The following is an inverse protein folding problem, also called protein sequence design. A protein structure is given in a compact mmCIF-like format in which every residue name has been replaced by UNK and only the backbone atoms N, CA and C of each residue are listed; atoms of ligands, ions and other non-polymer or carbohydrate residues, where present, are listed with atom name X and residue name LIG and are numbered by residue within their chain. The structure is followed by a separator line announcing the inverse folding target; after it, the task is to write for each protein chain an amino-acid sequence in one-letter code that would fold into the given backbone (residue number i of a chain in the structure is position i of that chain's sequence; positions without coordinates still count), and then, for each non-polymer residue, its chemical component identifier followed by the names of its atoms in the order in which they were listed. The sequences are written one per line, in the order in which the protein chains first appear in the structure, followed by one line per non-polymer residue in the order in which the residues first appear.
data_IF_942338947905
#
_entry.id   IF_942338947905
#
_cell.length_a   1.000
_cell.length_b   1.000
_cell.length_c   1.000
_cell.angle_alpha   90.00
_cell.angle_beta   90.00
_cell.angle_gamma   90.00
#
_symmetry.space_group_name_H-M   'P 1'
#
loop_
_entity.id
_entity.type
_entity.pdbx_description
1 polymer ?
#
# COMPACT_ATOMS: atom_id res chain seq x y z
N UNK A 1 46.51 30.39 34.12
CA UNK A 1 45.55 30.79 33.17
C UNK A 1 45.74 29.31 31.89
N UNK A 2 45.91 28.39 31.80
CA UNK A 2 45.95 26.99 30.91
C UNK A 2 44.70 26.26 30.64
N UNK A 3 43.66 26.12 32.05
CA UNK A 3 42.79 24.91 31.83
C UNK A 3 41.88 25.08 31.47
N UNK A 4 41.69 26.64 31.68
CA UNK A 4 39.84 27.67 31.21
C UNK A 4 39.90 27.21 29.74
N UNK A 5 41.00 27.01 28.46
CA UNK A 5 40.50 27.41 27.37
C UNK A 5 41.02 26.08 26.88
N UNK A 6 41.38 24.83 27.49
CA UNK A 6 41.12 23.19 26.94
C UNK A 6 39.84 22.66 27.32
N UNK A 7 39.00 23.48 28.50
CA UNK A 7 37.82 22.78 28.82
C UNK A 7 36.60 23.64 27.64
N UNK A 8 37.38 25.01 27.21
CA UNK A 8 36.03 25.65 26.57
C UNK A 8 36.16 25.03 24.96
N UNK A 9 37.49 24.46 24.41
CA UNK A 9 37.69 24.10 23.71
C UNK A 9 37.22 22.67 23.09
N UNK A 10 37.15 21.59 24.41
CA UNK A 10 36.55 20.06 24.85
C UNK A 10 34.74 20.88 24.69
N UNK A 11 34.29 21.35 25.12
CA UNK A 11 32.83 22.00 25.15
C UNK A 11 32.52 21.89 23.61
N UNK A 12 33.34 23.21 23.14
CA UNK A 12 33.02 23.30 21.74
C UNK A 12 32.76 22.00 20.69
N UNK A 13 33.80 21.45 20.81
CA UNK A 13 33.90 20.28 20.03
C UNK A 13 33.11 19.32 20.33
N UNK A 14 32.26 19.14 21.47
CA UNK A 14 31.26 18.45 22.17
C UNK A 14 30.01 18.83 21.34
N UNK A 15 29.79 19.86 21.20
CA UNK A 15 28.58 20.51 20.92
C UNK A 15 28.52 20.50 19.34
N UNK A 16 29.63 20.91 18.65
CA UNK A 16 30.07 20.58 17.34
C UNK A 16 29.53 19.72 17.01
N UNK A 17 30.14 18.02 17.55
CA UNK A 17 30.03 16.72 17.78
C UNK A 17 28.37 16.18 17.52
N UNK A 18 27.41 16.86 18.62
CA UNK A 18 26.49 16.63 18.78
C UNK A 18 25.47 17.30 17.67
N UNK A 19 25.56 18.44 17.09
CA UNK A 19 24.99 19.03 16.09
C UNK A 19 25.09 17.93 14.68
N UNK A 20 26.20 17.46 14.36
CA UNK A 20 26.32 16.99 13.31
C UNK A 20 25.79 15.74 13.24
N UNK A 21 25.37 14.56 14.23
CA UNK A 21 24.68 13.60 13.79
C UNK A 21 23.17 13.18 14.19
N UNK A 22 22.58 14.75 14.30
CA UNK A 22 21.16 14.95 14.17
C UNK A 22 21.15 15.76 12.47
N UNK A 23 21.76 14.89 11.69
CA UNK A 23 21.01 15.21 10.01
C UNK A 23 19.61 14.27 10.54
N UNK A 24 18.35 15.36 10.31
CA UNK A 24 16.82 14.19 10.08
C UNK A 24 17.56 12.98 9.27
N UNK A 25 17.17 11.87 9.88
CA UNK A 25 16.70 11.24 9.17
C UNK A 25 15.58 11.20 7.70
N UNK A 26 16.40 11.64 7.01
CA UNK A 26 14.84 11.67 5.76
C UNK A 26 13.94 10.73 6.24
N UNK A 27 12.68 11.80 6.40
CA UNK A 27 11.35 11.04 6.52
C UNK A 27 11.16 10.05 5.54
N UNK A 28 11.56 8.65 5.87
CA UNK A 28 11.05 7.79 4.33
C UNK A 28 9.80 8.36 4.59
N UNK A 29 8.74 8.35 2.95
CA UNK A 29 7.21 8.34 3.24
C UNK A 29 7.30 6.83 3.41
N UNK A 30 6.16 6.42 4.70
CA UNK A 30 5.88 5.30 5.12
C UNK A 30 4.55 5.51 5.09
N UNK A 31 3.16 4.59 5.00
CA UNK A 31 2.02 4.14 5.21
C UNK A 31 1.67 3.37 6.36
N UNK A 32 0.25 3.80 7.15
CA UNK A 32 0.08 2.79 7.99
C UNK A 32 -1.63 2.48 7.53
N UNK A 33 -2.10 1.09 7.77
CA UNK A 33 -2.97 0.41 7.39
C UNK A 33 -3.94 0.40 8.55
N UNK A 34 -5.53 0.36 9.01
CA UNK A 34 -5.86 -0.01 10.28
C UNK A 34 -7.01 -0.92 9.64
N UNK A 35 -7.55 -1.32 10.71
CA UNK A 35 -8.36 -2.23 11.07
C UNK A 35 -9.39 -2.35 11.96
N UNK A 36 -10.43 -2.34 12.08
CA UNK A 36 -11.65 -2.21 13.71
C UNK A 36 -12.40 -2.81 12.93
N UNK A 37 -12.79 -3.98 13.92
CA UNK A 37 -13.91 -5.12 13.86
C UNK A 37 -15.24 -4.28 14.78
N UNK A 38 -15.89 -4.74 13.72
CA UNK A 38 -17.61 -4.22 14.12
C UNK A 38 -17.73 -3.75 15.88
N UNK A 39 -17.01 -4.85 16.78
CA UNK A 39 -17.40 -4.91 17.88
C UNK A 39 -16.85 -3.77 18.64
N UNK A 40 -15.91 -3.37 18.16
CA UNK A 40 -15.22 -2.00 18.89
C UNK A 40 -15.86 -0.57 18.21
N UNK A 41 -16.80 -0.48 17.60
CA UNK A 41 -17.40 0.40 16.64
C UNK A 41 -18.76 0.69 17.25
N UNK A 42 -19.50 1.91 17.44
CA UNK A 42 -20.83 2.22 18.33
C UNK A 42 -21.76 1.97 16.98
N UNK A 43 -21.49 2.02 15.93
CA UNK A 43 -22.54 1.58 15.04
C UNK A 43 -22.29 0.33 14.11
N UNK A 44 -21.89 -0.98 14.91
CA UNK A 44 -21.44 -2.23 14.20
C UNK A 44 -20.26 -2.22 13.03
N UNK A 45 -20.45 -0.92 12.53
CA UNK A 45 -19.74 -0.88 11.01
C UNK A 45 -18.08 -1.71 11.52
N UNK A 46 -17.67 -2.06 10.30
CA UNK A 46 -15.83 -2.38 10.43
C UNK A 46 -15.64 -0.95 9.56
N UNK A 47 -14.42 -0.66 10.59
CA UNK A 47 -13.32 0.24 9.95
C UNK A 47 -12.17 0.01 9.33
N UNK A 48 -12.11 0.93 7.85
CA UNK A 48 -11.13 0.60 7.55
C UNK A 48 -10.56 1.91 7.14
N UNK A 49 -8.99 2.50 7.70
CA UNK A 49 -8.57 3.04 7.49
C UNK A 49 -7.47 3.21 6.94
N UNK A 50 -6.60 4.48 6.18
CA UNK A 50 -4.77 4.30 6.05
C UNK A 50 -4.76 5.64 6.31
N UNK A 51 -3.40 5.65 7.29
CA UNK A 51 -2.75 7.21 7.31
C UNK A 51 -1.33 7.29 5.96
N UNK A 52 -1.13 8.13 5.14
CA UNK A 52 -0.11 8.33 4.16
C UNK A 52 1.02 9.02 4.56
N UNK A 53 1.87 9.14 5.02
CA UNK A 53 3.06 9.56 4.99
C UNK A 53 3.86 10.12 4.26
N UNK A 54 3.43 11.07 3.56
CA UNK A 54 3.83 11.35 2.15
C UNK A 54 4.43 12.78 2.46
N UNK A 55 4.98 13.45 1.44
CA UNK A 55 6.02 14.67 1.45
C UNK A 55 4.89 15.82 1.93
N UNK A 56 5.72 16.60 2.89
CA UNK A 56 4.60 17.85 3.25
C UNK A 56 3.61 18.57 2.24
N UNK A 57 2.49 18.86 2.11
CA UNK A 57 1.27 19.37 1.27
C UNK A 57 1.09 18.53 0.12
N UNK A 58 1.28 17.14 0.35
CA UNK A 58 0.61 16.25 -0.90
C UNK A 58 -0.95 16.24 -0.52
N UNK A 59 -1.42 17.21 -1.10
CA UNK A 59 -2.95 17.20 -1.62
C UNK A 59 -3.62 16.23 -2.06
N UNK A 60 -4.58 15.11 -1.73
CA UNK A 60 -4.97 14.34 -2.18
C UNK A 60 -6.16 15.00 -3.25
N UNK A 61 -6.01 13.96 -3.90
CA UNK A 61 -7.46 13.95 -5.16
C UNK A 61 -8.60 12.67 -4.58
N UNK A 62 -9.88 13.28 -4.57
CA UNK A 62 -10.74 12.32 -4.19
C UNK A 62 -11.46 12.57 -5.58
N UNK A 63 -12.20 11.14 -6.38
CA UNK A 63 -12.29 11.03 -7.33
C UNK A 63 -14.23 10.18 -7.07
N UNK A 64 -14.28 9.97 -8.13
CA UNK A 64 -15.41 8.65 -8.56
C UNK A 64 -15.40 8.48 -9.71
N UNK A 65 -14.89 7.21 -10.02
CA UNK A 65 -14.96 6.20 -11.12
C UNK A 65 -16.43 5.25 -11.61
N UNK A 66 -16.82 5.39 -12.76
CA UNK A 66 -18.46 5.54 -12.84
C UNK A 66 -17.71 3.50 -13.25
N UNK A 67 -19.26 2.96 -13.38
CA UNK A 67 -19.24 1.79 -14.17
C UNK A 67 -18.94 1.79 -15.45
N UNK A 68 -18.17 0.64 -15.96
CA UNK A 68 -17.78 0.60 -17.60
C UNK A 68 -17.43 -0.75 -17.92
N UNK A 69 -17.18 -1.31 -19.47
CA UNK A 69 -17.31 -1.90 -19.70
C UNK A 69 -16.04 -2.43 -20.53
N UNK A 70 -15.11 -3.15 -20.84
CA UNK A 70 -13.99 -3.80 -21.05
C UNK A 70 -12.55 -2.64 -20.39
N UNK A 71 -12.67 -2.91 -19.24
CA UNK A 71 -12.09 -1.66 -18.69
C UNK A 71 -10.40 -2.03 -18.60
N UNK A 72 -9.64 -1.32 -19.55
CA UNK A 72 -8.52 -1.46 -19.37
C UNK A 72 -7.57 -0.53 -18.28
N UNK A 73 -6.83 -1.54 -17.15
CA UNK A 73 -6.52 -0.76 -16.09
C UNK A 73 -4.68 -1.20 -16.56
N UNK A 74 -4.10 -0.02 -16.40
CA UNK A 74 -2.88 0.53 -16.60
C UNK A 74 -1.60 0.81 -15.65
N UNK A 75 -0.42 0.50 -15.71
CA UNK A 75 0.73 1.49 -14.36
C UNK A 75 1.44 2.44 -15.16
N UNK A 76 1.59 3.41 -14.22
CA UNK A 76 2.25 4.56 -14.62
C UNK A 76 3.69 4.06 -14.54
N UNK A 77 4.16 3.17 -13.69
CA UNK A 77 5.50 2.82 -13.49
C UNK A 77 6.41 1.78 -14.02
N UNK A 78 5.55 0.98 -14.80
CA UNK A 78 6.16 -0.35 -15.64
C UNK A 78 4.90 -0.44 -16.88
N UNK A 79 5.35 -1.18 -17.97
CA UNK A 79 4.67 -1.32 -18.53
C UNK A 79 3.09 -2.46 -18.98
N UNK A 80 2.60 -2.64 -17.41
CA UNK A 80 1.47 -3.49 -17.36
C UNK A 80 0.23 -2.90 -17.93
N UNK A 81 -0.57 -3.84 -18.58
CA UNK A 81 -1.86 -3.59 -18.74
C UNK A 81 -2.47 -4.95 -18.61
N UNK A 82 -4.09 -5.15 -18.47
CA UNK A 82 -4.90 -6.01 -17.78
C UNK A 82 -6.19 -5.41 -18.42
N UNK A 83 -6.66 -5.99 -19.15
CA UNK A 83 -8.30 -5.37 -19.88
C UNK A 83 -9.63 -6.72 -19.02
N UNK A 84 -9.89 -6.13 -18.10
CA UNK A 84 -11.01 -6.90 -17.70
C UNK A 84 -12.50 -7.05 -18.89
N UNK A 85 -12.71 -8.75 -18.73
CA UNK A 85 -13.97 -9.02 -19.59
C UNK A 85 -15.12 -8.90 -18.74
N UNK A 86 -15.46 -7.82 -17.95
CA UNK A 86 -16.37 -7.91 -17.39
C UNK A 86 -16.74 -6.22 -17.05
N UNK A 87 -18.26 -5.40 -16.61
CA UNK A 87 -18.49 -4.76 -16.76
C UNK A 87 -17.87 -4.37 -15.26
N UNK A 88 -17.33 -2.89 -14.92
CA UNK A 88 -16.36 -2.79 -13.92
C UNK A 88 -17.63 -2.52 -12.78
N UNK A 89 -17.46 -2.40 -11.59
CA UNK A 89 -18.04 -1.62 -10.38
C UNK A 89 -17.69 0.07 -10.66
N UNK A 90 -18.72 0.61 -10.01
CA UNK A 90 -18.35 2.08 -9.24
C UNK A 90 -17.84 2.10 -8.25
N UNK A 91 -16.82 2.95 -8.36
CA UNK A 91 -15.97 2.84 -6.98
C UNK A 91 -15.94 4.29 -6.60
N UNK A 92 -15.23 4.74 -5.53
CA UNK A 92 -14.70 6.47 -4.93
C UNK A 92 -13.75 5.55 -4.57
N UNK A 93 -12.43 6.64 -5.12
CA UNK A 93 -11.16 6.34 -4.71
C UNK A 93 -10.33 7.61 -4.01
N UNK A 94 -9.30 7.56 -3.36
CA UNK A 94 -7.93 8.42 -2.90
C UNK A 94 -7.01 8.42 -3.52
N UNK A 95 -6.08 9.53 -4.68
CA UNK A 95 -4.90 9.18 -5.18
C UNK A 95 -3.93 10.28 -4.25
N UNK A 96 -2.68 10.24 -5.09
CA UNK A 96 -2.06 11.95 -5.48
C UNK A 96 -2.68 12.45 -6.06
N UNK A 97 -2.19 14.04 -6.16
CA UNK A 97 -2.87 14.82 -6.86
C UNK A 97 -2.64 15.38 -8.41
N UNK A 98 -3.35 15.68 -8.98
CA UNK A 98 -3.29 15.34 -10.21
C UNK A 98 -2.27 16.03 -11.23
N UNK A 99 -1.55 16.59 -10.98
CA UNK A 99 -0.22 17.36 -11.51
C UNK A 99 1.04 16.06 -11.46
N UNK A 100 0.59 15.40 -10.68
CA UNK A 100 1.59 14.11 -10.70
C UNK A 100 1.18 12.67 -11.26
N UNK A 101 -0.05 12.87 -11.50
CA UNK A 101 -0.30 11.42 -12.25
C UNK A 101 -1.56 11.83 -13.29
N UNK A 102 -1.76 10.68 -14.53
CA UNK A 102 -2.62 11.11 -15.62
C UNK A 102 -3.68 10.75 -15.09
N UNK A 103 -4.98 11.42 -15.79
CA UNK A 103 -6.53 11.59 -15.21
C UNK A 103 -7.13 10.55 -16.06
N UNK A 104 -6.35 9.94 -16.98
CA UNK A 104 -7.28 8.52 -17.61
C UNK A 104 -7.86 7.81 -16.67
N UNK A 105 -9.38 7.36 -17.23
CA UNK A 105 -10.24 6.31 -16.41
C UNK A 105 -9.22 5.72 -16.03
N UNK A 106 -9.49 4.58 -14.74
CA UNK A 106 -8.67 3.52 -14.09
C UNK A 106 -7.16 3.87 -13.50
N UNK A 107 -6.80 5.47 -13.75
CA UNK A 107 -5.96 5.70 -13.10
C UNK A 107 -5.21 5.26 -12.27
N UNK A 108 -4.38 5.47 -11.53
CA UNK A 108 -3.92 4.87 -9.80
C UNK A 108 -4.83 5.43 -8.74
N UNK A 109 -5.29 4.42 -7.62
CA UNK A 109 -6.33 4.60 -6.78
C UNK A 109 -5.20 4.04 -5.56
N UNK A 110 -5.14 5.16 -4.83
CA UNK A 110 -4.11 4.46 -2.79
C UNK A 110 -5.24 3.58 -2.25
N UNK A 111 -6.59 4.47 -2.38
CA UNK A 111 -7.46 3.40 -1.59
C UNK A 111 -8.72 3.96 -2.18
N UNK A 112 -10.34 3.11 -1.79
CA UNK A 112 -11.39 3.79 -2.22
C UNK A 112 -12.22 2.48 -1.70
N UNK A 113 -13.75 2.65 -1.73
CA UNK A 113 -14.80 1.76 -1.79
C UNK A 113 -15.47 1.47 -3.15
N UNK A 114 -15.70 0.43 -3.17
CA UNK A 114 -17.16 0.54 -4.35
C UNK A 114 -18.41 0.29 -3.95
N UNK A 115 -19.37 -0.30 -4.81
CA UNK A 115 -20.77 0.09 -4.66
C UNK A 115 -21.06 -1.40 -3.85
N UNK A 116 -20.31 -2.08 -3.77
CA UNK A 116 -20.77 -3.80 -3.15
C UNK A 116 -19.98 -3.59 -1.82
N UNK A 117 -19.24 -2.43 -1.25
CA UNK A 117 -19.35 -2.44 0.02
C UNK A 117 -17.73 -2.91 0.29
N UNK A 118 -17.01 -3.14 -0.74
CA UNK A 118 -15.68 -3.68 -0.63
C UNK A 118 -14.36 -1.83 -1.48
N UNK A 119 -13.83 -2.43 -0.02
CA UNK A 119 -12.87 -1.59 0.30
C UNK A 119 -11.40 -2.27 -0.04
N UNK A 120 -10.30 -1.09 -0.64
CA UNK A 120 -9.03 -1.62 -0.71
C UNK A 120 -8.07 -0.11 -0.30
N UNK A 121 -6.98 -0.57 0.15
CA UNK A 121 -5.69 -0.04 0.35
C UNK A 121 -4.69 -0.71 -0.05
N UNK A 122 -3.64 0.11 -0.48
CA UNK A 122 -2.26 -0.68 -0.99
C UNK A 122 -1.34 0.37 -0.59
N UNK A 123 0.11 -0.38 -0.48
CA UNK A 123 0.61 0.78 0.47
C UNK A 123 2.37 -0.32 0.11
N UNK A 124 3.36 0.19 -0.04
CA UNK A 124 4.46 -0.30 -0.15
C UNK A 124 4.59 -1.06 1.00
N UNK A 125 5.49 -2.38 1.27
CA UNK A 125 5.65 -2.91 2.77
C UNK A 125 6.98 -3.32 2.71
N UNK A 126 7.44 -4.36 2.14
CA UNK A 126 9.21 -4.19 2.94
C UNK A 126 10.24 -5.09 1.46
N UNK A 127 11.51 -5.07 1.71
CA UNK A 127 12.04 -5.53 0.84
C UNK A 127 12.38 -7.12 1.44
N UNK A 128 12.67 -7.78 0.41
CA UNK A 128 12.60 -8.61 0.54
C UNK A 128 14.19 -9.76 0.41
N UNK A 129 14.66 -10.42 1.11
CA UNK A 129 15.77 -11.22 0.97
C UNK A 129 16.97 -11.51 -0.49
N UNK A 130 17.83 -11.26 0.03
CA UNK A 130 18.94 -11.63 -1.48
C UNK A 130 18.38 -12.86 -2.22
N UNK A 131 18.26 -14.15 -1.16
CA UNK A 131 18.28 -15.48 -1.73
C UNK A 131 16.35 -15.30 -2.56
N UNK A 132 15.49 -14.66 -2.31
CA UNK A 132 14.24 -14.39 -2.73
C UNK A 132 14.38 -13.76 -3.90
N UNK A 133 14.91 -12.25 -3.89
CA UNK A 133 15.38 -11.79 -5.07
C UNK A 133 16.11 -12.68 -6.17
N UNK A 134 16.91 -13.77 -6.18
CA UNK A 134 17.82 -14.72 -7.03
C UNK A 134 16.73 -15.82 -7.56
N UNK A 135 15.77 -16.16 -6.87
CA UNK A 135 15.17 -17.34 -6.93
C UNK A 135 13.62 -16.66 -7.63
N UNK A 136 13.10 -15.31 -7.39
CA UNK A 136 12.15 -15.27 -8.01
C UNK A 136 12.04 -13.42 -7.77
N UNK A 137 12.74 -12.78 -8.79
CA UNK A 137 12.80 -11.24 -8.98
C UNK A 137 11.88 -10.41 -9.56
N UNK A 138 11.24 -9.13 -8.97
CA UNK A 138 10.63 -8.44 -9.25
C UNK A 138 10.84 -7.92 -10.80
N UNK A 139 9.29 -7.70 -11.27
CA UNK A 139 9.47 -7.76 -12.89
C UNK A 139 9.18 -6.02 -12.86
N UNK A 140 9.82 -5.74 -12.73
CA UNK A 140 10.06 -3.75 -12.97
C UNK A 140 9.99 -3.43 -14.20
N UNK A 141 9.86 -4.16 -15.62
CA UNK A 141 9.49 -3.69 -16.57
C UNK A 141 7.96 -3.56 -16.82
N UNK A 142 6.90 -5.06 -16.55
CA UNK A 142 5.72 -4.76 -16.82
C UNK A 142 4.66 -5.47 -15.61
N UNK A 143 5.25 -5.71 -14.67
CA UNK A 143 5.03 -6.34 -13.38
C UNK A 143 3.59 -5.38 -12.81
N UNK A 144 2.66 -5.73 -12.07
CA UNK A 144 1.44 -5.21 -11.27
C UNK A 144 2.43 -4.83 -10.15
N UNK A 145 1.89 -3.46 -9.60
CA UNK A 145 2.11 -2.80 -8.11
C UNK A 145 0.98 -2.01 -7.12
N UNK A 146 2.01 -1.28 -6.62
CA UNK A 146 0.92 -0.66 -6.35
C UNK A 146 -0.01 0.15 -6.46
N UNK A 147 0.63 0.64 -7.81
CA UNK A 147 -0.75 1.93 -8.30
C UNK A 147 -1.89 1.12 -9.04
N UNK A 148 -2.02 -0.14 -9.22
CA UNK A 148 -2.87 -1.05 -9.90
C UNK A 148 -3.62 -1.44 -9.15
N UNK A 149 -3.41 -1.91 -7.83
CA UNK A 149 -3.93 -3.37 -6.99
C UNK A 149 -5.48 -2.54 -6.50
N UNK A 150 -5.01 -1.37 -5.95
CA UNK A 150 -6.72 -0.88 -5.46
C UNK A 150 -7.95 -0.29 -6.90
N UNK A 151 -6.99 0.07 -7.88
CA UNK A 151 -8.47 0.02 -8.82
C UNK A 151 -8.95 -1.17 -9.11
N UNK A 152 -8.16 -2.18 -9.39
CA UNK A 152 -8.44 -3.27 -9.91
C UNK A 152 -9.39 -3.88 -8.86
N UNK A 153 -9.41 -3.91 -7.60
CA UNK A 153 -10.05 -4.70 -6.16
C UNK A 153 -11.19 -3.96 -6.40
N UNK A 154 -11.20 -2.82 -6.90
CA UNK A 154 -12.64 -1.58 -6.70
C UNK A 154 -13.42 -1.95 -7.46
N UNK A 155 -12.98 -2.03 -8.74
CA UNK A 155 -13.59 -1.82 -10.45
C UNK A 155 -13.89 -3.64 -10.60
N UNK A 156 -13.56 -4.43 -9.53
CA UNK A 156 -13.60 -5.94 -10.49
C UNK A 156 -14.32 -7.22 -8.75
N UNK A 157 -14.26 -6.72 -7.86
CA UNK A 157 -14.38 -7.22 -6.99
C UNK A 157 -16.00 -7.15 -6.59
N UNK A 158 -16.57 -7.87 -5.77
CA UNK A 158 -17.71 -8.14 -5.18
C UNK A 158 -17.34 -8.50 -3.96
N UNK A 159 -16.85 -9.31 -3.37
CA UNK A 159 -16.26 -9.26 -1.98
C UNK A 159 -14.95 -9.40 -1.88
N UNK A 160 -14.54 -9.12 -0.99
CA UNK A 160 -13.47 -9.34 -0.19
C UNK A 160 -12.09 -10.54 -0.89
N UNK A 161 -12.85 -11.38 -0.71
CA UNK A 161 -11.96 -12.75 -1.67
C UNK A 161 -11.75 -12.38 -2.33
N UNK A 162 -12.72 -12.38 -3.65
CA UNK A 162 -12.85 -12.23 -4.79
C UNK A 162 -11.55 -11.11 -5.07
N UNK A 163 -11.36 -9.94 -4.54
CA UNK A 163 -10.49 -9.05 -4.51
C UNK A 163 -8.75 -9.81 -3.94
N UNK A 164 -8.89 -10.75 -3.12
CA UNK A 164 -7.51 -11.25 -2.78
C UNK A 164 -7.13 -12.57 -4.03
N UNK A 165 -8.16 -13.04 -4.55
CA UNK A 165 -7.98 -14.22 -5.53
C UNK A 165 -7.59 -13.48 -6.56
N UNK A 166 -8.34 -12.67 -7.33
CA UNK A 166 -7.35 -11.61 -8.06
C UNK A 166 -6.16 -11.32 -8.56
N UNK A 167 -5.93 -10.51 -7.46
CA UNK A 167 -4.56 -10.00 -7.53
C UNK A 167 -3.57 -11.55 -7.09
N UNK A 168 -4.10 -11.55 -6.13
CA UNK A 168 -2.99 -13.25 -6.45
C UNK A 168 -2.66 -13.74 -8.01
N UNK A 169 -3.76 -13.96 -8.48
CA UNK A 169 -3.70 -14.63 -10.14
C UNK A 169 -3.32 -13.89 -11.00
N UNK A 170 -3.46 -11.92 -10.36
CA UNK A 170 -2.67 -11.35 -11.63
C UNK A 170 -0.94 -10.97 -11.21
N UNK A 171 -0.88 -11.08 -9.85
CA UNK A 171 0.46 -11.46 -9.54
C UNK A 171 1.25 -12.66 -10.23
N UNK A 172 0.46 -13.50 -10.06
CA UNK A 172 1.22 -15.12 -10.55
C UNK A 172 1.27 -15.23 -12.02
N UNK A 173 0.67 -13.76 -12.42
CA UNK A 173 0.62 -14.24 -14.24
C UNK A 173 1.61 -13.47 -14.84
N UNK A 174 1.80 -12.06 -14.27
CA UNK A 174 2.14 -10.75 -14.58
C UNK A 174 3.61 -10.47 -13.94
N UNK A 175 3.66 -11.10 -12.52
CA UNK A 175 4.88 -10.56 -11.89
C UNK A 175 4.51 -9.45 -11.28
N UNK A 176 4.95 -9.29 -9.93
CA UNK A 176 5.01 -8.00 -9.13
C UNK A 176 6.62 -7.01 -9.84
N UNK A 177 6.09 -5.73 -9.32
CA UNK A 177 7.38 -4.96 -9.44
C UNK A 177 7.44 -4.35 -8.49
N UNK A 178 7.25 -4.33 -7.28
CA UNK A 178 7.01 -4.31 -5.72
C UNK A 178 6.79 -5.18 -4.58
N UNK A 179 7.24 -4.97 -3.63
CA UNK A 179 6.69 -5.82 -2.64
C UNK A 179 5.61 -4.83 -1.78
N UNK A 180 4.05 -5.18 -1.79
CA UNK A 180 3.08 -4.38 -1.37
C UNK A 180 2.92 -5.55 -0.13
N UNK A 181 1.72 -4.73 0.58
CA UNK A 181 0.45 -5.10 1.28
C UNK A 181 -1.07 -4.18 0.72
N UNK A 182 -2.00 -5.28 0.61
CA UNK A 182 -3.17 -4.48 0.62
C UNK A 182 -4.05 -4.85 1.86
N UNK A 183 -4.76 -4.27 2.24
CA UNK A 183 -5.93 -4.26 3.44
C UNK A 183 -7.30 -4.11 2.46
N UNK A 184 -7.75 -5.40 2.12
CA UNK A 184 -9.25 -6.13 1.33
C UNK A 184 -10.40 -6.64 2.26
N UNK A 185 -10.98 -5.07 2.28
CA UNK A 185 -12.53 -5.53 3.17
C UNK A 185 -14.06 -5.41 2.68
N UNK A 186 -14.83 -6.02 3.09
CA UNK A 186 -16.09 -6.11 2.93
C UNK A 186 -17.17 -6.42 3.73
N UNK A 187 -18.31 -5.96 3.63
CA UNK A 187 -19.14 -6.22 5.18
C UNK A 187 -18.95 -7.72 6.30
N UNK A 188 -18.61 -8.58 5.56
CA UNK A 188 -18.34 -9.78 5.77
C UNK A 188 -16.70 -10.58 6.47
N UNK A 189 -16.28 -9.83 5.44
CA UNK A 189 -14.64 -10.22 6.07
C UNK A 189 -13.93 -8.94 5.65
N UNK A 190 -12.42 -9.39 6.04
CA UNK A 190 -11.46 -8.56 6.00
C UNK A 190 -9.67 -9.37 5.79
N UNK A 191 -9.08 -9.09 5.20
CA UNK A 191 -8.02 -9.32 4.49
C UNK A 191 -6.97 -8.75 4.33
N UNK A 192 -5.37 -9.11 4.72
CA UNK A 192 -4.05 -8.64 4.71
C UNK A 192 -3.59 -9.07 3.70
N UNK A 193 -3.34 -9.18 2.44
CA UNK A 193 -2.51 -9.62 1.50
C UNK A 193 -1.24 -8.94 1.56
N UNK A 194 -0.07 -9.86 1.55
CA UNK A 194 1.51 -9.23 0.80
C UNK A 194 1.59 -10.07 -0.15
N UNK A 195 2.08 -8.78 -1.31
CA UNK A 195 3.20 -9.68 -2.50
C UNK A 195 4.78 -9.63 -2.12
N UNK A 196 5.25 -10.99 -2.31
CA UNK A 196 6.26 -11.05 -1.61
C UNK A 196 7.81 -11.01 -2.06
N UNK A 197 7.90 -11.63 -3.15
CA UNK A 197 8.76 -11.26 -4.32
C UNK A 197 7.97 -11.22 -5.97
N UNK A 198 8.39 -11.36 -7.10
CA UNK A 198 8.00 -11.68 -8.42
C UNK A 198 6.22 -12.07 -8.63
N UNK A 199 6.18 -13.67 -8.26
CA UNK A 199 5.24 -14.18 -8.47
C UNK A 199 4.59 -14.66 -6.96
N UNK A 200 5.20 -14.54 -5.97
CA UNK A 200 5.01 -14.96 -4.62
C UNK A 200 4.05 -14.11 -3.65
N UNK A 201 2.80 -14.65 -3.38
CA UNK A 201 1.99 -13.27 -2.35
C UNK A 201 1.19 -14.63 -1.20
N UNK A 202 1.05 -14.12 0.11
CA UNK A 202 0.14 -14.62 0.50
C UNK A 202 -0.82 -13.90 1.62
N UNK A 203 -1.34 -14.55 2.02
CA UNK A 203 -3.02 -13.61 2.29
C UNK A 203 -3.21 -14.06 3.73
N UNK A 204 -4.04 -13.13 4.46
CA UNK A 204 -4.52 -13.66 5.91
C UNK A 204 -5.54 -13.12 6.11
N UNK A 205 -6.84 -14.03 6.64
CA UNK A 205 -8.07 -13.41 6.60
C UNK A 205 -8.09 -12.54 8.76
N UNK A 206 -8.41 -11.75 8.68
CA UNK A 206 -8.18 -10.83 10.13
C UNK A 206 -9.54 -11.46 11.14
N UNK A 207 -8.91 -11.72 12.29
CA UNK A 207 -9.79 -12.39 13.05
C UNK A 207 -10.76 -11.15 13.56
N UNK A 208 -12.42 -11.71 13.31
CA UNK A 208 -13.73 -10.48 13.36
C UNK A 208 -13.24 -9.93 14.91
N UNK A 209 -12.35 -10.45 16.04
CA UNK A 209 -12.24 -9.80 17.49
C UNK A 209 -10.97 -8.82 17.86
N UNK A 210 -10.34 -8.97 16.68
CA UNK A 210 -9.22 -7.94 16.80
C UNK A 210 -8.68 -6.96 15.76
N UNK A 211 -8.73 -5.51 16.24
CA UNK A 211 -8.40 -4.79 15.36
C UNK A 211 -6.22 -5.13 14.95
N UNK A 212 -6.28 -4.35 14.04
CA UNK A 212 -5.00 -4.56 13.21
C UNK A 212 -4.82 -3.45 12.70
N UNK A 213 -2.94 -3.17 13.00
CA UNK A 213 -2.56 -1.92 12.68
C UNK A 213 -1.01 -2.61 11.66
N UNK A 214 -1.80 -2.33 10.46
CA UNK A 214 -0.38 -2.71 9.46
C UNK A 214 0.49 -1.51 8.99
N UNK A 215 2.06 -1.34 9.36
CA UNK A 215 2.43 -0.52 8.65
C UNK A 215 3.29 -1.00 7.78
N UNK A 216 4.20 -0.16 7.09
CA UNK A 216 5.37 -0.96 5.72
C UNK A 216 6.29 -1.67 6.32
N UNK A 217 5.66 -2.67 6.97
CA UNK A 217 6.54 -3.91 7.21
C UNK A 217 5.98 -5.21 6.76
N UNK A 218 6.46 -6.33 6.91
CA UNK A 218 5.83 -7.85 6.63
C UNK A 218 5.18 -7.76 8.56
N UNK A 219 4.06 -8.05 8.21
CA UNK A 219 2.99 -8.27 9.94
C UNK A 219 2.61 -9.76 9.81
N UNK A 220 3.34 -10.65 8.55
CA UNK A 220 2.59 -11.91 8.40
C UNK A 220 3.75 -12.64 8.94
N UNK A 221 3.47 -13.58 9.79
CA UNK A 221 4.67 -14.85 9.92
C UNK A 221 4.01 -15.81 10.05
N UNK A 222 4.43 -15.92 8.80
CA UNK A 222 4.90 -17.86 8.57
C UNK A 222 5.36 -18.87 9.57
N UNK A 223 4.54 -19.71 10.14
CA UNK A 223 5.59 -21.22 10.45
C UNK A 223 5.55 -21.77 9.38
N UNK A 224 6.78 -22.28 9.03
CA UNK A 224 7.26 -23.34 8.21
C UNK A 224 6.33 -24.28 8.39
#
# INVERSE_FOLDING_TARGET
MKRSSLLKAMTAALTAAVVFTSAPAAAIAECTQFWIPAQYTANGSRYVARDEDGAYRNFKTYGIEPSMDNVEYYSHETNFTWTSDKTSYRYSFVRDPKDQWDDGPNAYSAAGINEKGVSCSATLSTDYNDAAKAADPLNGESGIGEYNYASIVLGESATAREGVELIGKLVETYGACSCDQLTISDPNESWVLMVLSGHQWAAVKLPADKASVNPNMSNLRFAA
#
